data_IF_289938354716
#
_entry.id   IF_289938354716
#
_cell.length_a   1.000
_cell.length_b   1.000
_cell.length_c   1.000
_cell.angle_alpha   90.00
_cell.angle_beta   90.00
_cell.angle_gamma   90.00
#
_symmetry.space_group_name_H-M   'P 1'
#
loop_
_entity.id
_entity.type
_entity.pdbx_description
1 polymer ?
#
# COMPACT_ATOMS: atom_id res chain seq x y z
N UNK A 1 -10.14 -24.85 5.65
CA UNK A 1 -10.85 -23.66 4.94
C UNK A 1 -10.28 -22.89 5.87
N UNK A 2 -9.27 -22.12 5.74
CA UNK A 2 -8.64 -20.50 6.50
C UNK A 2 -9.37 -19.25 6.03
N UNK A 3 -10.16 -19.28 6.30
CA UNK A 3 -11.15 -17.90 5.45
C UNK A 3 -10.03 -16.84 6.39
N UNK A 4 -9.25 -15.82 5.20
CA UNK A 4 -9.01 -14.57 5.66
C UNK A 4 -9.78 -13.41 5.64
N UNK A 5 -10.04 -12.50 7.06
CA UNK A 5 -10.97 -11.85 7.37
C UNK A 5 -10.07 -10.56 6.97
N UNK A 6 -10.96 -9.37 5.90
CA UNK A 6 -10.06 -8.19 5.40
C UNK A 6 -9.88 -7.82 6.76
N UNK A 7 -10.29 -7.65 8.25
CA UNK A 7 -9.63 -7.37 9.11
C UNK A 7 -7.94 -8.03 9.16
N UNK A 8 -7.65 -8.91 8.93
CA UNK A 8 -6.81 -9.83 8.92
C UNK A 8 -5.91 -9.03 8.31
N UNK A 9 -6.10 -8.93 6.90
CA UNK A 9 -5.45 -8.70 5.88
C UNK A 9 -4.92 -7.09 6.16
N UNK A 10 -5.68 -6.05 6.95
CA UNK A 10 -5.88 -5.10 7.21
C UNK A 10 -4.52 -5.07 8.60
N UNK A 11 -4.76 -5.68 9.48
CA UNK A 11 -3.87 -5.57 10.46
C UNK A 11 -2.49 -6.58 10.23
N UNK A 12 -2.30 -7.54 8.83
CA UNK A 12 -0.89 -7.91 8.64
C UNK A 12 -0.34 -6.43 7.24
N UNK A 13 -1.29 -5.53 7.08
CA UNK A 13 -0.90 -4.11 5.85
C UNK A 13 -0.69 -3.45 7.04
N UNK A 14 -0.93 -2.97 8.53
CA UNK A 14 -0.81 -2.33 9.30
C UNK A 14 0.17 -3.01 10.13
N UNK A 15 0.85 -4.23 10.02
CA UNK A 15 1.98 -4.68 10.89
C UNK A 15 3.29 -4.39 10.37
N UNK A 16 3.28 -4.68 8.47
CA UNK A 16 4.20 -4.60 7.37
C UNK A 16 4.84 -3.21 7.49
N UNK A 17 3.55 -2.09 7.61
CA UNK A 17 3.74 -0.70 7.69
C UNK A 17 4.71 -0.10 9.19
N UNK A 18 4.02 -1.24 10.05
CA UNK A 18 4.74 -0.52 11.47
C UNK A 18 6.27 -0.99 11.63
N UNK A 19 6.66 -2.10 10.48
CA UNK A 19 7.82 -2.76 10.61
C UNK A 19 8.75 -1.76 9.62
N UNK A 20 8.71 -1.01 9.49
CA UNK A 20 9.83 0.17 8.88
C UNK A 20 9.56 1.14 10.18
N UNK A 21 10.14 0.80 11.29
CA UNK A 21 10.27 1.82 12.26
C UNK A 21 9.48 3.04 12.52
N UNK A 22 8.68 2.89 13.41
CA UNK A 22 8.21 3.98 14.72
C UNK A 22 9.49 4.31 15.35
N UNK A 23 10.32 5.57 15.14
CA UNK A 23 10.03 6.24 16.46
C UNK A 23 9.05 6.53 17.14
N UNK A 24 8.60 6.95 18.25
CA UNK A 24 7.29 7.70 18.62
C UNK A 24 7.75 8.89 18.10
N UNK A 25 6.07 10.19 18.84
CA UNK A 25 5.85 10.97 18.59
C UNK A 25 6.85 11.76 19.29
N UNK A 26 8.48 12.12 19.41
CA UNK A 26 9.11 12.67 20.33
C UNK A 26 8.93 14.43 20.38
N UNK A 27 8.52 15.22 20.59
CA UNK A 27 7.56 16.55 21.04
C UNK A 27 9.04 17.30 20.10
N UNK A 28 7.89 18.14 19.36
CA UNK A 28 8.86 19.17 18.41
C UNK A 28 10.17 19.59 18.72
N UNK A 29 11.27 18.93 18.39
CA UNK A 29 12.23 19.87 18.14
C UNK A 29 12.60 19.24 16.40
N UNK A 30 12.57 20.20 15.99
CA UNK A 30 13.08 20.44 14.47
C UNK A 30 14.27 20.05 13.91
N UNK A 31 14.58 18.70 14.51
CA UNK A 31 16.00 17.81 14.12
C UNK A 31 15.89 17.33 12.47
N UNK A 32 16.24 18.53 11.92
CA UNK A 32 16.05 18.09 10.17
C UNK A 32 16.52 16.80 10.09
N UNK A 33 15.12 16.02 9.96
CA UNK A 33 15.43 14.83 9.58
C UNK A 33 16.57 14.67 8.61
N UNK A 34 17.17 13.47 8.76
CA UNK A 34 18.13 13.22 7.84
C UNK A 34 17.29 12.67 5.99
N UNK A 35 18.09 13.74 5.33
CA UNK A 35 17.75 14.40 4.05
C UNK A 35 18.00 12.58 3.46
N UNK A 36 16.83 12.06 2.84
CA UNK A 36 16.66 10.80 2.61
C UNK A 36 17.05 10.81 0.71
N UNK A 37 17.01 11.75 0.06
CA UNK A 37 17.12 12.01 -1.03
C UNK A 37 18.56 12.75 -1.06
N UNK A 38 19.27 12.49 -2.44
CA UNK A 38 20.46 13.14 -2.28
C UNK A 38 20.18 14.01 -2.93
N UNK A 39 19.04 15.05 -3.44
CA UNK A 39 18.52 16.32 -3.96
C UNK A 39 17.40 16.93 -3.60
N UNK A 40 17.05 17.96 -4.32
CA UNK A 40 15.62 18.16 -3.91
C UNK A 40 14.69 17.76 -5.45
N UNK A 41 15.35 17.86 -6.55
CA UNK A 41 15.69 17.16 -7.43
C UNK A 41 15.34 16.48 -7.77
N UNK A 42 16.15 14.94 -7.34
CA UNK A 42 16.12 13.65 -7.02
C UNK A 42 14.73 13.09 -6.06
N UNK A 43 14.32 14.00 -4.79
CA UNK A 43 13.07 14.01 -4.49
C UNK A 43 11.81 14.30 -4.97
N UNK A 44 12.48 15.30 -6.05
CA UNK A 44 10.71 15.87 -6.88
C UNK A 44 10.61 14.86 -7.89
N UNK A 45 11.65 14.10 -8.47
CA UNK A 45 11.18 13.17 -9.16
C UNK A 45 10.76 11.83 -8.71
N UNK A 46 11.41 11.38 -7.94
CA UNK A 46 11.02 10.29 -6.78
C UNK A 46 9.56 10.41 -6.79
N UNK A 47 8.83 11.45 -5.96
CA UNK A 47 7.29 11.83 -5.69
C UNK A 47 6.47 11.33 -7.32
N UNK A 48 7.35 12.09 -8.19
CA UNK A 48 6.40 12.40 -9.33
C UNK A 48 6.05 10.60 -10.11
N UNK A 49 7.53 9.90 -9.92
CA UNK A 49 7.11 8.83 -10.35
C UNK A 49 6.37 7.94 -9.58
N UNK A 50 6.20 7.99 -7.99
CA UNK A 50 5.51 7.42 -7.03
C UNK A 50 4.31 7.93 -7.22
N UNK A 51 4.27 9.00 -7.90
CA UNK A 51 2.29 9.26 -8.21
C UNK A 51 1.78 8.90 -9.51
N UNK A 52 2.79 8.70 -10.25
CA UNK A 52 2.34 8.02 -11.54
C UNK A 52 1.91 6.78 -11.48
N UNK A 53 2.82 6.04 -10.84
CA UNK A 53 2.27 4.87 -10.29
C UNK A 53 1.41 4.51 -9.91
N UNK A 54 1.11 5.18 -9.03
CA UNK A 54 0.05 5.44 -8.20
C UNK A 54 -1.65 5.76 -8.73
N UNK A 55 -1.22 6.53 -9.73
CA UNK A 55 -2.73 7.08 -10.77
C UNK A 55 -2.98 5.59 -11.69
N UNK A 56 -1.60 5.14 -12.43
CA UNK A 56 -1.88 3.95 -13.35
C UNK A 56 -2.70 2.36 -12.44
N UNK A 57 -1.84 2.59 -10.77
CA UNK A 57 -2.49 1.40 -10.34
C UNK A 57 -4.12 1.69 -9.75
N UNK A 58 -4.21 3.03 -9.77
CA UNK A 58 -5.92 3.08 -9.56
C UNK A 58 -6.90 2.91 -10.62
N UNK A 59 -6.37 3.87 -11.59
CA UNK A 59 -7.10 2.98 -12.82
C UNK A 59 -7.22 1.37 -13.46
N UNK A 60 -6.08 1.12 -13.04
CA UNK A 60 -6.26 -0.64 -13.02
C UNK A 60 -7.36 -1.37 -12.36
N UNK A 61 -7.34 -0.51 -11.34
CA UNK A 61 -7.88 -0.96 -9.73
C UNK A 61 -9.49 -0.95 -10.39
N UNK A 62 -9.56 0.69 -11.04
CA UNK A 62 -11.25 1.37 -11.26
C UNK A 62 -12.09 0.42 -11.83
N UNK A 63 -11.20 -0.13 -13.48
CA UNK A 63 -11.57 -0.71 -14.36
C UNK A 63 -11.59 -2.03 -14.10
N UNK A 64 -11.28 -2.36 -13.64
CA UNK A 64 -11.38 -3.94 -13.49
C UNK A 64 -12.14 -4.35 -12.52
N UNK A 65 -13.06 -5.09 -13.13
CA UNK A 65 -14.91 -5.32 -12.26
C UNK A 65 -14.45 -6.69 -11.35
N UNK A 66 -13.40 -7.44 -11.65
CA UNK A 66 -13.24 -8.57 -10.79
C UNK A 66 -12.38 -8.13 -9.32
N UNK A 67 -11.60 -7.02 -9.49
CA UNK A 67 -11.19 -6.76 -8.37
C UNK A 67 -12.26 -6.00 -7.77
N UNK A 68 -12.93 -5.04 -8.11
CA UNK A 68 -13.94 -4.89 -7.56
C UNK A 68 -14.82 -5.49 -6.92
N UNK A 69 -15.36 -6.65 -7.56
CA UNK A 69 -16.52 -7.50 -6.84
C UNK A 69 -15.72 -8.63 -5.39
N UNK A 70 -14.13 -9.02 -6.23
CA UNK A 70 -13.34 -8.94 -4.50
C UNK A 70 -13.45 -8.18 -3.63
N UNK A 71 -13.19 -6.78 -3.99
CA UNK A 71 -13.46 -5.99 -2.74
C UNK A 71 -14.95 -5.57 -1.82
N UNK A 72 -15.86 -5.93 -2.92
CA UNK A 72 -16.92 -6.27 -2.01
C UNK A 72 -17.58 -7.30 -1.44
N UNK A 73 -16.50 -8.28 -1.35
CA UNK A 73 -16.67 -9.95 -0.58
C UNK A 73 -16.41 -9.13 0.61
N UNK A 74 -17.22 -10.02 1.54
CA UNK A 74 -16.93 -9.91 3.08
C UNK A 74 -15.81 -10.81 3.76
N UNK A 75 -15.76 -11.78 3.18
CA UNK A 75 -14.65 -12.72 3.23
C UNK A 75 -13.94 -13.38 2.05
N UNK A 76 -12.58 -13.44 2.30
CA UNK A 76 -11.65 -13.95 1.20
C UNK A 76 -11.19 -15.63 1.58
N UNK A 77 -11.32 -16.18 0.29
CA UNK A 77 -10.78 -17.56 0.51
C UNK A 77 -9.58 -17.62 -0.72
N UNK A 78 -8.87 -18.52 -0.50
CA UNK A 78 -7.15 -18.99 -1.26
C UNK A 78 -7.25 -18.40 -2.41
N UNK A 79 -8.79 -18.89 -2.90
CA UNK A 79 -8.82 -18.10 -4.85
C UNK A 79 -8.85 -16.81 -4.59
N UNK A 80 -9.64 -15.91 -4.10
CA UNK A 80 -9.98 -14.69 -3.97
C UNK A 80 -8.42 -14.22 -3.86
N UNK A 81 -7.44 -14.56 -3.80
CA UNK A 81 -6.16 -14.03 -3.51
C UNK A 81 -5.41 -14.04 -4.49
N UNK A 82 -5.73 -15.45 -4.97
CA UNK A 82 -4.88 -15.74 -6.26
C UNK A 82 -5.32 -14.83 -7.22
N UNK A 83 -6.75 -14.25 -7.47
CA UNK A 83 -7.38 -13.49 -8.33
C UNK A 83 -6.83 -12.18 -8.20
N UNK A 84 -7.16 -11.35 -7.15
CA UNK A 84 -6.42 -10.27 -6.60
C UNK A 84 -4.54 -10.33 -7.00
N UNK A 85 -4.29 -11.26 -7.18
CA UNK A 85 -2.70 -11.22 -7.41
C UNK A 85 -2.48 -11.58 -8.48
N UNK A 86 -3.43 -11.70 -9.71
CA UNK A 86 -3.14 -12.10 -11.03
C UNK A 86 -3.75 -10.31 -11.57
N UNK A 87 -4.71 -10.19 -11.15
CA UNK A 87 -5.07 -8.59 -11.35
C UNK A 87 -3.58 -7.46 -11.65
N UNK A 88 -3.11 -7.50 -10.84
CA UNK A 88 -1.72 -7.00 -10.81
C UNK A 88 -0.42 -7.21 -11.38
N UNK A 89 -0.14 -8.38 -12.33
CA UNK A 89 0.45 -9.00 -13.23
C UNK A 89 0.70 -8.46 -14.46
#
# INVERSE_FOLDING_TARGET
MNNMNKSKMLNAYKSVNNLKGNPQPEEEKETKAPKIYRSEYDEKLIKEYHFAKFQKNLDLLQNNQEVIALLKKEEWDEEDIKTLLASFR
#
